data_IF_272612960111
#
_entry.id   IF_272612960111
#
_cell.length_a   1.000
_cell.length_b   1.000
_cell.length_c   1.000
_cell.angle_alpha   90.00
_cell.angle_beta   90.00
_cell.angle_gamma   90.00
#
_symmetry.space_group_name_H-M   'P 1'
#
loop_
_entity.id
_entity.type
_entity.pdbx_description
1 polymer ?
#
# COMPACT_ATOMS: atom_id res chain seq x y z
N UNK A 1 -21.88 -21.25 21.31
CA UNK A 1 -22.06 -20.66 20.26
C UNK A 1 -22.57 -19.14 20.82
N UNK A 2 -22.61 -18.79 21.55
CA UNK A 2 -23.45 -17.38 22.53
C UNK A 2 -22.06 -16.26 23.42
N UNK A 3 -21.20 -16.74 22.69
CA UNK A 3 -19.86 -15.72 23.19
C UNK A 3 -20.15 -14.20 22.49
N UNK A 4 -20.36 -14.36 20.89
CA UNK A 4 -20.16 -13.54 20.18
C UNK A 4 -20.76 -12.12 19.62
N UNK A 5 -22.16 -12.08 19.88
CA UNK A 5 -22.79 -11.10 19.81
C UNK A 5 -22.71 -9.93 20.92
N UNK A 6 -22.31 -10.41 22.09
CA UNK A 6 -21.61 -9.46 23.30
C UNK A 6 -20.26 -8.82 22.80
N UNK A 7 -19.26 -9.20 21.61
CA UNK A 7 -18.26 -8.16 21.53
C UNK A 7 -18.32 -6.96 20.76
N UNK A 8 -19.37 -7.02 19.65
CA UNK A 8 -19.32 -6.04 18.93
C UNK A 8 -20.66 -4.90 19.55
N UNK A 9 -21.31 -5.15 20.68
CA UNK A 9 -22.28 -3.93 21.17
C UNK A 9 -21.10 -3.23 22.46
N UNK A 10 -20.44 -4.50 22.81
CA UNK A 10 -19.49 -3.92 24.31
C UNK A 10 -18.03 -2.91 23.56
N UNK A 11 -17.96 -3.44 22.20
CA UNK A 11 -16.55 -2.76 21.17
C UNK A 11 -17.70 -1.07 21.26
N UNK A 12 -19.32 -1.15 20.73
CA UNK A 12 -19.40 0.48 20.63
C UNK A 12 -19.79 1.08 21.70
N UNK A 13 -19.91 0.52 22.86
CA UNK A 13 -20.04 1.20 24.14
C UNK A 13 -18.51 1.96 24.75
N UNK A 14 -17.42 1.78 23.51
CA UNK A 14 -16.07 2.31 24.41
C UNK A 14 -16.04 3.23 23.07
N UNK A 15 -17.25 3.70 22.42
CA UNK A 15 -16.68 4.63 21.09
C UNK A 15 -16.91 5.96 22.02
N UNK A 16 -16.47 7.41 21.17
CA UNK A 16 -17.19 8.63 21.95
C UNK A 16 -18.38 8.09 21.78
N UNK A 17 -19.14 8.81 22.63
CA UNK A 17 -21.67 8.97 22.23
C UNK A 17 -22.00 9.48 21.41
N UNK A 18 -21.11 10.27 20.62
CA UNK A 18 -21.70 11.13 19.17
C UNK A 18 -21.21 10.01 18.45
N UNK A 19 -20.22 9.41 18.40
CA UNK A 19 -20.10 8.53 17.41
C UNK A 19 -20.73 6.72 17.22
N UNK A 20 -21.61 6.65 18.50
CA UNK A 20 -21.99 5.29 18.69
C UNK A 20 -23.43 4.90 17.74
N UNK A 21 -23.98 6.06 17.73
CA UNK A 21 -25.11 5.90 16.58
C UNK A 21 -24.58 5.76 15.39
N UNK A 22 -24.00 6.03 14.91
CA UNK A 22 -23.56 6.23 13.27
C UNK A 22 -22.49 4.75 13.21
N UNK A 23 -22.10 4.14 14.38
CA UNK A 23 -21.49 2.94 14.43
C UNK A 23 -22.67 1.47 14.31
N UNK A 24 -24.05 2.13 14.74
CA UNK A 24 -24.56 1.16 15.09
C UNK A 24 -25.74 0.88 13.72
N UNK A 25 -25.44 2.50 13.16
CA UNK A 25 -26.06 2.62 11.51
C UNK A 25 -25.66 1.84 10.60
N UNK A 26 -23.92 1.75 10.69
CA UNK A 26 -23.09 1.13 9.90
C UNK A 26 -23.01 -0.34 9.77
N UNK A 27 -23.48 -1.19 10.91
CA UNK A 27 -24.17 -2.34 11.37
C UNK A 27 -24.71 -2.84 9.86
N UNK A 28 -25.81 -2.14 9.95
CA UNK A 28 -27.16 -2.13 9.12
C UNK A 28 -26.92 -1.71 7.65
N UNK A 29 -25.78 -1.20 7.35
CA UNK A 29 -25.54 -1.34 5.84
C UNK A 29 -25.70 -2.08 5.15
N UNK A 30 -26.67 -2.50 3.80
CA UNK A 30 -26.40 -4.00 3.42
C UNK A 30 -24.96 -4.22 2.05
N UNK A 31 -25.23 -5.91 2.31
CA UNK A 31 -23.72 -6.05 1.54
C UNK A 31 -24.72 -6.96 0.28
N UNK A 32 -24.53 -6.73 -0.92
CA UNK A 32 -24.91 -7.90 -2.22
C UNK A 32 -23.80 -7.59 -3.55
N UNK A 33 -23.49 -8.90 -4.14
CA UNK A 33 -22.37 -9.11 -4.67
C UNK A 33 -21.57 -9.55 -4.45
N UNK A 34 -20.60 -10.36 -5.50
CA UNK A 34 -19.65 -11.06 -5.76
C UNK A 34 -18.68 -11.13 -4.49
N UNK A 35 -18.62 -10.05 -3.96
CA UNK A 35 -17.18 -9.74 -3.20
C UNK A 35 -17.37 -9.76 -1.63
N UNK A 36 -18.69 -9.88 -1.10
CA UNK A 36 -19.29 -9.92 0.32
C UNK A 36 -20.24 -11.18 0.98
N UNK A 37 -19.40 -12.38 0.79
CA UNK A 37 -19.75 -13.33 0.92
C UNK A 37 -19.97 -13.54 2.49
N UNK A 38 -19.62 -12.60 3.21
CA UNK A 38 -19.05 -12.76 5.19
C UNK A 38 -20.98 -12.65 5.52
N UNK A 39 -21.82 -11.80 4.78
CA UNK A 39 -23.03 -12.07 5.26
C UNK A 39 -23.79 -10.93 4.94
N UNK A 40 -25.19 -10.92 5.04
CA UNK A 40 -25.94 -9.94 4.45
C UNK A 40 -25.77 -8.57 4.68
N UNK A 41 -25.10 -8.16 5.64
CA UNK A 41 -25.37 -6.57 6.52
C UNK A 41 -23.89 -6.69 6.95
N UNK A 42 -22.98 -5.14 7.18
CA UNK A 42 -21.75 -4.94 7.59
C UNK A 42 -21.06 -5.47 8.73
N UNK A 43 -22.50 -6.01 9.71
CA UNK A 43 -22.62 -6.44 10.92
C UNK A 43 -21.94 -8.01 11.03
N UNK A 44 -21.70 -8.58 10.20
CA UNK A 44 -21.21 -10.11 9.94
C UNK A 44 -19.31 -9.99 9.27
N UNK A 45 -19.07 -8.86 8.38
CA UNK A 45 -17.65 -8.46 8.09
C UNK A 45 -17.09 -7.57 9.83
N UNK A 46 -18.13 -6.94 10.20
CA UNK A 46 -17.60 -6.10 11.61
C UNK A 46 -16.72 -7.61 12.55
N UNK A 47 -17.86 -8.33 12.63
CA UNK A 47 -17.70 -9.45 13.59
C UNK A 47 -16.98 -10.07 13.40
N UNK A 48 -16.41 -10.74 12.26
CA UNK A 48 -15.50 -11.20 11.90
C UNK A 48 -14.08 -10.37 11.51
N UNK A 49 -14.40 -9.51 11.46
CA UNK A 49 -13.18 -8.79 11.91
C UNK A 49 -12.49 -8.45 13.24
N UNK A 50 -13.46 -8.08 13.89
CA UNK A 50 -13.10 -8.33 15.65
C UNK A 50 -12.39 -9.53 15.64
N UNK A 51 -12.81 -10.32 15.74
CA UNK A 51 -13.04 -11.92 16.19
C UNK A 51 -11.23 -11.99 15.37
N UNK A 52 -10.99 -11.85 14.63
CA UNK A 52 -9.85 -11.71 13.84
C UNK A 52 -8.32 -10.96 14.43
N UNK A 53 -8.91 -10.05 15.06
CA UNK A 53 -8.02 -9.43 15.83
C UNK A 53 -7.68 -9.52 17.15
N UNK A 54 -8.97 -10.21 17.73
CA UNK A 54 -8.51 -11.24 19.14
C UNK A 54 -7.29 -12.37 18.71
N UNK A 55 -7.71 -13.10 17.72
CA UNK A 55 -7.07 -14.34 17.32
C UNK A 55 -5.58 -13.56 17.33
N UNK A 56 -5.41 -12.88 16.58
CA UNK A 56 -3.81 -11.83 16.58
C UNK A 56 -3.36 -11.33 17.41
N UNK A 57 -4.39 -10.72 18.94
CA UNK A 57 -3.59 -10.29 19.71
C UNK A 57 -3.50 -11.95 20.79
N UNK A 58 -3.51 -13.28 20.37
CA UNK A 58 -3.48 -14.48 20.92
C UNK A 58 -2.01 -14.99 20.35
N UNK A 59 -1.93 -14.44 19.07
CA UNK A 59 -0.86 -15.00 18.37
C UNK A 59 -0.97 -15.91 16.92
N UNK A 60 -2.25 -15.85 16.69
CA UNK A 60 -2.75 -16.60 15.89
C UNK A 60 -2.99 -16.11 14.21
N UNK A 61 -1.95 -16.12 13.35
CA UNK A 61 -1.99 -15.33 12.29
C UNK A 61 -1.89 -16.93 11.33
N UNK A 62 -2.36 -16.33 9.77
CA UNK A 62 -2.62 -17.39 8.48
C UNK A 62 -0.93 -18.16 8.51
N UNK A 63 -0.58 -18.44 8.39
CA UNK A 63 0.64 -19.58 8.12
C UNK A 63 1.21 -18.48 6.60
N UNK A 64 0.33 -18.32 6.08
CA UNK A 64 0.95 -17.13 4.04
C UNK A 64 1.79 -16.31 4.64
N UNK A 65 1.28 -15.33 5.83
CA UNK A 65 1.78 -14.28 6.37
C UNK A 65 3.45 -14.37 6.55
N UNK A 66 4.20 -13.75 5.88
CA UNK A 66 5.34 -13.79 6.31
C UNK A 66 5.70 -13.52 8.12
N UNK A 67 6.91 -14.36 8.25
CA UNK A 67 6.88 -14.57 9.56
C UNK A 67 7.01 -13.30 10.85
N UNK A 68 7.80 -12.35 9.87
CA UNK A 68 8.69 -11.25 9.91
C UNK A 68 7.30 -9.88 10.20
N UNK A 69 6.70 -10.21 9.42
CA UNK A 69 5.29 -9.13 9.71
C UNK A 69 4.50 -10.05 10.65
N UNK A 70 4.13 -11.03 10.56
CA UNK A 70 3.31 -11.74 11.74
C UNK A 70 3.79 -11.24 13.38
N UNK A 71 5.04 -11.56 13.37
CA UNK A 71 5.37 -10.84 14.89
C UNK A 71 5.26 -9.78 15.05
N UNK A 72 5.35 -8.41 13.88
CA UNK A 72 4.72 -6.41 14.11
C UNK A 72 3.58 -6.97 14.34
N UNK A 73 2.94 -7.66 13.42
CA UNK A 73 0.76 -7.51 13.79
C UNK A 73 0.64 -7.74 15.38
N UNK A 74 1.48 -9.08 16.18
CA UNK A 74 1.48 -9.51 17.19
C UNK A 74 1.27 -8.52 17.98
N UNK A 75 3.11 -8.33 18.27
CA UNK A 75 3.44 -7.10 19.24
C UNK A 75 2.55 -5.59 19.28
N UNK A 76 2.31 -5.13 17.53
CA UNK A 76 1.39 -3.81 17.68
C UNK A 76 -0.05 -4.14 18.32
N UNK A 77 -0.49 -5.02 18.37
CA UNK A 77 -2.01 -5.47 18.91
C UNK A 77 -2.07 -5.46 20.25
N UNK A 78 -0.83 -6.34 20.65
CA UNK A 78 -0.56 -6.45 22.06
C UNK A 78 -0.02 -5.09 22.91
N UNK A 79 0.53 -4.74 22.50
CA UNK A 79 0.77 -3.02 22.86
C UNK A 79 0.10 -1.71 22.79
N UNK A 80 -0.84 -1.48 21.65
CA UNK A 80 -1.71 -0.92 21.33
C UNK A 80 -3.38 -0.99 22.37
N UNK A 81 -3.34 -2.34 22.58
CA UNK A 81 -4.69 -2.55 23.47
C UNK A 81 -6.17 -2.92 22.65
N UNK A 82 -6.43 -3.97 22.68
CA UNK A 82 -7.51 -4.64 21.77
C UNK A 82 -8.90 -3.48 21.93
N UNK A 83 -8.68 -2.24 22.81
CA UNK A 83 -9.74 -1.63 22.72
C UNK A 83 -9.43 -0.53 21.69
N UNK A 84 -8.31 -0.37 21.00
CA UNK A 84 -8.06 0.66 19.95
C UNK A 84 -7.91 0.03 18.17
N UNK A 85 -7.78 -1.59 18.81
CA UNK A 85 -7.73 -2.20 17.28
C UNK A 85 -9.87 -2.25 17.06
N UNK A 86 -10.50 -2.42 18.16
CA UNK A 86 -11.62 -2.64 18.05
C UNK A 86 -12.40 -1.07 17.84
N UNK A 87 -11.51 0.17 18.20
CA UNK A 87 -11.93 1.50 18.11
C UNK A 87 -11.79 1.53 16.03
N UNK A 88 -11.08 0.88 15.86
CA UNK A 88 -10.78 0.90 13.96
C UNK A 88 -11.64 0.18 13.67
N UNK A 89 -12.28 -1.43 14.16
CA UNK A 89 -12.99 -2.27 13.34
C UNK A 89 -14.21 -1.03 13.12
N UNK A 90 -14.51 -0.32 14.09
CA UNK A 90 -16.24 0.47 13.92
C UNK A 90 -15.79 1.30 13.44
N UNK A 91 -14.99 2.28 13.02
CA UNK A 91 -14.67 3.48 12.25
C UNK A 91 -14.23 3.18 11.04
N UNK A 92 -13.41 1.88 10.79
CA UNK A 92 -13.13 2.23 9.56
C UNK A 92 -13.69 2.26 7.85
N UNK A 93 -15.12 1.86 8.14
CA UNK A 93 -15.87 1.77 7.20
C UNK A 93 -17.44 2.81 7.40
N UNK A 94 -16.93 3.55 8.49
CA UNK A 94 -18.25 4.43 9.12
C UNK A 94 -19.19 5.61 7.87
N UNK A 95 -18.29 5.42 7.38
CA UNK A 95 -19.04 6.58 5.68
C UNK A 95 -20.05 5.59 4.84
N UNK A 96 -19.64 4.33 5.14
CA UNK A 96 -20.61 3.68 3.76
C UNK A 96 -21.91 3.55 3.75
N UNK A 97 -22.44 3.87 4.83
CA UNK A 97 -23.95 4.22 4.42
C UNK A 97 -24.01 5.56 3.62
N UNK A 98 -23.57 6.21 3.74
CA UNK A 98 -23.02 8.01 3.05
C UNK A 98 -22.55 8.14 1.55
N UNK A 99 -22.43 6.28 1.50
CA UNK A 99 -21.54 6.61 0.38
C UNK A 99 -22.18 5.45 -0.84
N UNK A 100 -23.25 5.03 -0.09
CA UNK A 100 -24.13 4.01 -1.13
C UNK A 100 -24.14 3.93 -2.58
N UNK A 101 -23.81 2.79 -3.29
CA UNK A 101 -23.89 2.70 -5.20
C UNK A 101 -24.67 1.36 -5.27
N UNK A 102 -25.48 1.73 -6.21
CA UNK A 102 -26.34 0.57 -6.35
C UNK A 102 -25.67 -0.02 -7.89
N UNK A 103 -25.14 -0.94 -8.28
CA UNK A 103 -25.21 -1.46 -9.97
C UNK A 103 -26.23 -2.06 -10.13
N UNK A 104 -27.18 -1.17 -11.25
CA UNK A 104 -28.45 -1.93 -11.67
C UNK A 104 -27.92 -2.52 -13.21
N UNK A 105 -28.99 -3.68 -13.10
CA UNK A 105 -29.09 -4.51 -14.38
C UNK A 105 -29.93 -3.81 -15.54
N UNK A 106 -29.93 -4.42 -16.62
CA UNK A 106 -30.53 -3.65 -18.15
C UNK A 106 -31.81 -2.96 -17.51
N UNK A 107 -32.52 -3.75 -17.34
CA UNK A 107 -33.75 -4.54 -17.12
C UNK A 107 -34.42 -3.96 -15.74
N UNK A 108 -33.66 -3.49 -14.64
CA UNK A 108 -33.82 -2.99 -13.22
C UNK A 108 -35.34 -1.75 -13.39
N UNK A 109 -36.22 -2.15 -12.75
CA UNK A 109 -37.15 -0.66 -12.26
C UNK A 109 -36.50 0.43 -11.45
N UNK A 110 -35.51 -0.04 -11.11
CA UNK A 110 -35.17 1.67 -10.62
C UNK A 110 -34.21 2.49 -11.75
N UNK A 111 -34.22 2.19 -12.89
CA UNK A 111 -32.81 3.42 -13.63
C UNK A 111 -34.03 4.14 -14.06
N UNK A 112 -33.71 5.34 -14.13
CA UNK A 112 -33.95 6.93 -14.22
C UNK A 112 -34.00 6.71 -15.78
N UNK A 113 -34.86 7.04 -16.48
CA UNK A 113 -34.57 7.75 -18.23
C UNK A 113 -33.53 7.83 -18.75
N UNK A 114 -32.24 9.19 -17.84
CA UNK A 114 -31.15 9.18 -18.32
C UNK A 114 -29.99 8.23 -17.86
N UNK A 115 -30.11 7.36 -17.17
CA UNK A 115 -29.04 6.16 -16.48
C UNK A 115 -28.73 5.49 -17.65
N UNK A 116 -27.69 5.59 -18.07
CA UNK A 116 -26.98 4.75 -19.19
C UNK A 116 -27.06 2.89 -18.27
N UNK A 117 -26.38 1.68 -19.64
CA UNK A 117 -26.03 0.79 -18.72
C UNK A 117 -24.77 0.74 -18.66
N UNK A 118 -24.70 0.06 -17.13
CA UNK A 118 -23.75 0.20 -16.14
C UNK A 118 -23.23 1.49 -15.38
N UNK A 119 -23.94 2.11 -15.56
CA UNK A 119 -23.93 3.59 -14.66
C UNK A 119 -24.61 3.08 -13.01
N UNK A 120 -23.94 3.74 -12.29
CA UNK A 120 -24.47 3.58 -10.57
C UNK A 120 -25.42 4.01 -9.95
N UNK A 121 -26.44 3.84 -9.53
CA UNK A 121 -27.15 5.04 -8.69
C UNK A 121 -26.39 5.37 -7.21
N UNK A 122 -26.25 6.74 -7.14
CA UNK A 122 -25.72 6.61 -5.98
C UNK A 122 -27.47 7.15 -5.01
N UNK A 123 -27.09 6.27 -4.31
CA UNK A 123 -28.21 6.31 -2.84
C UNK A 123 -27.88 7.38 -1.63
N UNK A 124 -28.57 7.89 -1.01
CA UNK A 124 -28.52 8.14 0.11
C UNK A 124 -28.41 7.40 1.80
N UNK A 125 -28.56 7.27 2.81
CA UNK A 125 -28.75 6.64 3.70
C UNK A 125 -30.09 6.21 3.78
N UNK A 126 -31.09 7.76 3.99
CA UNK A 126 -32.36 8.08 3.65
C UNK A 126 -32.95 7.39 2.83
N UNK A 127 -32.68 7.56 1.74
CA UNK A 127 -33.08 6.66 0.29
C UNK A 127 -33.47 5.21 0.75
N UNK A 128 -32.37 4.70 1.15
CA UNK A 128 -31.88 3.29 0.92
C UNK A 128 -32.87 2.41 2.29
N UNK A 129 -32.75 3.77 3.21
CA UNK A 129 -33.90 2.92 4.07
C UNK A 129 -36.01 3.02 4.13
N UNK A 130 -35.70 4.16 3.43
CA UNK A 130 -37.17 4.25 2.41
C UNK A 130 -37.39 3.23 1.96
N UNK A 131 -36.48 2.71 0.74
CA UNK A 131 -36.49 1.58 -0.44
C UNK A 131 -36.69 0.10 0.53
N UNK A 132 -35.92 0.16 1.22
CA UNK A 132 -35.93 -1.31 2.27
C UNK A 132 -35.71 -1.52 3.92
N UNK A 133 -36.57 -1.95 4.21
CA UNK A 133 -36.81 -2.33 5.58
C UNK A 133 -36.87 -2.91 6.28
N UNK A 134 -36.48 -4.28 5.20
CA UNK A 134 -36.09 -5.88 5.82
C UNK A 134 -34.63 -5.56 6.84
N UNK A 135 -34.72 -6.82 7.61
CA UNK A 135 -33.73 -7.45 8.71
C UNK A 135 -32.78 -8.66 8.40
N UNK A 136 -33.75 -9.03 7.64
CA UNK A 136 -33.10 -10.80 7.06
C UNK A 136 -32.26 -10.27 5.30
N UNK A 137 -31.30 -11.30 5.73
CA UNK A 137 -30.51 -11.69 4.51
C UNK A 137 -31.46 -12.26 3.10
N UNK A 138 -32.40 -13.05 3.23
CA UNK A 138 -33.12 -13.45 2.79
C UNK A 138 -34.00 -12.17 1.88
N UNK A 139 -34.43 -11.21 2.95
CA UNK A 139 -35.44 -10.20 2.21
C UNK A 139 -34.66 -9.42 1.65
N UNK A 140 -32.90 -8.93 2.05
CA UNK A 140 -32.08 -8.35 1.12
C UNK A 140 -32.16 -8.36 -0.23
N UNK A 141 -31.59 -10.18 -0.27
CA UNK A 141 -31.81 -10.77 -1.76
C UNK A 141 -33.12 -10.51 -2.63
N UNK A 142 -34.24 -11.06 -2.03
CA UNK A 142 -35.38 -10.55 -2.74
C UNK A 142 -35.86 -9.38 -3.20
N UNK A 143 -35.22 -8.36 -2.53
CA UNK A 143 -35.33 -6.89 -2.83
C UNK A 143 -34.30 -7.02 -3.94
N UNK A 144 -32.93 -7.21 -4.09
CA UNK A 144 -32.32 -6.76 -4.82
C UNK A 144 -32.46 -7.25 -6.47
N UNK A 145 -32.88 -8.87 -6.05
CA UNK A 145 -33.70 -9.69 -7.32
C UNK A 145 -34.42 -8.83 -7.79
N UNK A 146 -35.81 -8.45 -7.34
CA UNK A 146 -36.74 -7.75 -7.74
C UNK A 146 -36.33 -6.10 -8.29
N UNK A 147 -35.58 -5.52 -7.46
CA UNK A 147 -35.04 -3.89 -8.06
C UNK A 147 -33.79 -4.23 -9.06
N UNK A 148 -33.59 -5.84 -9.65
CA UNK A 148 -32.54 -5.77 -10.48
C UNK A 148 -31.11 -5.03 -10.10
N UNK A 149 -30.88 -4.84 -8.51
CA UNK A 149 -29.93 -4.68 -8.36
C UNK A 149 -28.32 -6.12 -8.18
N UNK A 150 -27.25 -6.00 -8.73
CA UNK A 150 -26.69 -6.55 -9.09
C UNK A 150 -25.85 -6.73 -8.32
N UNK A 151 -25.60 -5.48 -7.51
CA UNK A 151 -24.29 -5.21 -6.58
C UNK A 151 -24.19 -4.36 -5.83
N UNK A 152 -24.05 -3.86 -5.15
CA UNK A 152 -23.99 -2.41 -4.07
C UNK A 152 -22.23 -2.67 -3.90
N UNK A 153 -22.27 -1.42 -4.08
CA UNK A 153 -20.77 -0.96 -3.46
C UNK A 153 -20.77 0.56 -2.83
N UNK A 154 -19.91 1.07 -2.37
CA UNK A 154 -19.53 2.36 -1.18
C UNK A 154 -18.81 3.20 -1.78
N UNK A 155 -18.90 3.72 -2.70
CA UNK A 155 -18.10 4.46 -3.69
C UNK A 155 -18.53 5.64 -4.54
N UNK A 156 -18.34 6.59 -4.24
CA UNK A 156 -18.40 7.84 -5.26
C UNK A 156 -17.39 8.02 -6.29
N UNK A 157 -18.14 8.12 -7.39
CA UNK A 157 -17.26 8.89 -8.48
C UNK A 157 -16.52 10.31 -8.46
N UNK A 158 -17.37 10.91 -7.53
CA UNK A 158 -17.11 12.66 -7.33
C UNK A 158 -16.86 12.32 -6.10
N UNK A 159 -15.82 13.64 -5.29
CA UNK A 159 -15.86 14.23 -4.15
C UNK A 159 -17.53 14.70 -4.10
N UNK A 160 -18.02 14.82 -3.09
CA UNK A 160 -19.67 15.28 -2.13
C UNK A 160 -19.12 15.46 -1.07
N UNK A 161 -20.07 16.60 -0.69
CA UNK A 161 -19.91 17.04 0.83
C UNK A 161 -18.63 17.83 1.28
N UNK A 162 -17.46 17.90 0.09
CA UNK A 162 -16.52 18.57 0.34
C UNK A 162 -15.49 17.38 0.88
N UNK A 163 -15.89 16.21 0.77
CA UNK A 163 -15.22 14.66 1.23
C UNK A 163 -14.48 14.10 0.00
N UNK A 164 -13.76 13.33 0.41
CA UNK A 164 -13.08 12.00 -0.89
C UNK A 164 -14.32 11.03 -1.59
N UNK A 165 -14.52 11.06 -2.69
CA UNK A 165 -15.56 9.83 -2.93
C UNK A 165 -15.26 8.21 -2.17
N UNK A 166 -14.31 8.08 -2.14
CA UNK A 166 -14.01 6.62 -1.60
C UNK A 166 -14.06 7.20 0.36
N UNK A 167 -14.83 5.96 0.74
CA UNK A 167 -15.16 5.99 2.03
C UNK A 167 -14.03 5.96 3.25
N UNK A 168 -13.14 5.09 3.32
CA UNK A 168 -12.29 5.37 3.90
C UNK A 168 -11.53 6.88 4.04
N UNK A 169 -10.87 7.30 2.60
CA UNK A 169 -10.09 8.50 2.68
C UNK A 169 -11.49 9.40 3.40
N UNK A 170 -12.61 9.71 3.56
CA UNK A 170 -13.83 10.63 3.96
C UNK A 170 -14.12 10.24 4.81
N UNK A 171 -13.69 9.35 6.06
CA UNK A 171 -13.73 8.99 7.09
C UNK A 171 -12.62 9.41 8.13
N UNK A 172 -11.37 9.27 7.11
CA UNK A 172 -10.23 9.88 8.16
C UNK A 172 -10.31 10.87 8.36
N UNK A 173 -10.62 11.55 6.80
CA UNK A 173 -10.81 13.47 7.12
C UNK A 173 -12.25 13.73 7.89
N UNK A 174 -12.46 13.28 8.03
CA UNK A 174 -13.92 13.61 9.38
C UNK A 174 -13.11 13.26 10.77
N UNK A 175 -12.45 12.64 11.20
CA UNK A 175 -11.45 12.47 12.29
C UNK A 175 -10.36 12.93 12.53
N UNK A 176 -9.54 13.65 11.32
CA UNK A 176 -7.95 14.51 11.47
C UNK A 176 -8.47 15.31 12.38
N UNK A 177 -9.16 15.66 13.21
CA UNK A 177 -9.32 17.11 14.07
C UNK A 177 -9.68 16.82 15.97
N UNK A 178 -9.64 15.16 15.87
CA UNK A 178 -10.48 14.82 16.77
C UNK A 178 -9.63 13.84 17.94
N UNK A 179 -9.55 14.88 19.22
CA UNK A 179 -8.30 14.00 19.93
C UNK A 179 -8.68 12.86 20.66
N UNK A 180 -9.95 12.37 20.81
CA UNK A 180 -10.32 11.26 21.18
C UNK A 180 -9.98 10.30 20.39
N UNK A 181 -9.82 10.28 18.79
CA UNK A 181 -9.30 9.16 18.43
C UNK A 181 -8.15 9.34 17.76
N UNK A 182 -7.39 7.85 17.94
CA UNK A 182 -5.59 7.83 17.93
C UNK A 182 -5.30 8.02 16.54
N UNK A 183 -4.25 8.71 16.68
CA UNK A 183 -3.70 9.32 15.01
C UNK A 183 -2.89 7.91 14.25
N UNK A 184 -3.22 6.48 14.93
CA UNK A 184 -3.00 5.47 14.45
C UNK A 184 -3.97 5.04 13.82
N UNK A 185 -4.86 5.13 14.66
CA UNK A 185 -6.53 4.78 13.93
C UNK A 185 -6.65 5.39 12.77
N UNK A 186 -6.88 7.01 12.64
CA UNK A 186 -7.21 7.22 11.65
C UNK A 186 -6.05 7.35 10.35
N UNK A 187 -4.89 6.94 10.40
CA UNK A 187 -3.90 6.54 9.59
C UNK A 187 -4.34 5.18 8.87
N UNK A 188 -4.79 4.11 9.67
CA UNK A 188 -5.19 2.82 9.70
C UNK A 188 -6.47 2.79 8.47
N UNK A 189 -7.22 3.84 8.84
CA UNK A 189 -8.42 4.26 8.20
C UNK A 189 -8.61 4.69 7.02
N UNK A 190 -7.55 5.69 6.73
CA UNK A 190 -6.73 6.33 5.32
C UNK A 190 -6.36 5.16 4.53
N UNK A 191 -5.72 4.60 4.86
CA UNK A 191 -4.75 3.68 4.27
C UNK A 191 -5.17 1.76 4.18
N UNK A 192 -6.59 2.10 4.63
CA UNK A 192 -7.11 0.57 4.41
C UNK A 192 -7.69 -0.08 3.12
N UNK A 193 -7.67 1.22 1.88
CA UNK A 193 -8.19 0.66 0.98
C UNK A 193 -6.97 0.73 -0.23
N UNK A 194 -5.48 1.14 0.44
CA UNK A 194 -4.67 1.55 -0.62
C UNK A 194 -4.02 -0.07 -0.65
N UNK A 195 -4.40 -1.02 0.67
CA UNK A 195 -3.39 -2.34 0.47
C UNK A 195 -4.05 -2.81 -0.52
N UNK A 196 -5.40 -2.91 -0.45
CA UNK A 196 -6.35 -3.86 -1.76
C UNK A 196 -5.92 -3.65 -3.21
N UNK A 197 -4.81 -2.43 -3.19
CA UNK A 197 -4.12 -2.30 -4.68
C UNK A 197 -2.89 -2.97 -4.92
N UNK A 198 -2.18 -3.59 -3.92
CA UNK A 198 -0.69 -4.38 -4.39
C UNK A 198 -0.97 -5.55 -4.90
N UNK A 199 -0.60 -5.59 -6.40
CA UNK A 199 -0.75 -6.57 -6.98
C UNK A 199 0.39 -7.39 -7.35
N UNK A 200 1.56 -6.63 -7.16
CA UNK A 200 3.05 -7.42 -7.23
C UNK A 200 4.06 -6.32 -5.94
N UNK A 201 4.90 -6.52 -5.69
CA UNK A 201 6.00 -6.16 -4.88
C UNK A 201 6.16 -4.40 -5.37
N UNK A 202 5.62 -3.60 -4.66
CA UNK A 202 5.83 -2.06 -4.91
C UNK A 202 6.69 -1.51 -4.05
N UNK A 203 7.33 -1.12 -3.73
CA UNK A 203 8.63 -0.77 -3.21
C UNK A 203 8.02 1.09 -2.79
N UNK A 204 7.69 1.57 -3.76
CA UNK A 204 7.77 3.08 -4.28
C UNK A 204 5.68 2.56 -2.85
N UNK A 205 4.61 2.21 -3.20
CA UNK A 205 3.68 2.45 -2.41
C UNK A 205 3.90 1.91 -1.03
N UNK A 206 4.46 0.93 -0.97
CA UNK A 206 5.06 0.92 0.69
C UNK A 206 5.93 1.57 1.39
N UNK A 207 6.21 2.39 0.33
CA UNK A 207 7.85 3.54 1.23
C UNK A 207 6.87 4.41 1.22
N UNK A 208 5.21 4.94 0.41
CA UNK A 208 4.25 5.99 1.39
C UNK A 208 3.27 5.50 2.15
N UNK A 209 3.00 4.01 2.36
CA UNK A 209 2.59 3.71 3.40
C UNK A 209 3.18 3.71 4.90
N UNK A 210 4.80 3.33 4.76
CA UNK A 210 5.19 3.25 6.06
C UNK A 210 5.96 4.09 6.37
N UNK A 211 6.46 5.37 5.29
CA UNK A 211 7.36 6.23 5.62
C UNK A 211 6.57 6.78 6.81
N UNK A 212 7.61 6.93 8.02
CA UNK A 212 7.70 8.32 9.38
C UNK A 212 6.93 6.92 10.31
N UNK A 213 6.87 5.89 9.95
CA UNK A 213 5.91 4.84 10.87
C UNK A 213 7.25 4.00 11.78
N UNK A 214 7.39 4.17 13.21
CA UNK A 214 7.71 3.05 14.17
C UNK A 214 7.08 1.64 13.77
N UNK A 215 7.56 0.67 14.08
CA UNK A 215 7.50 -0.41 14.64
C UNK A 215 6.18 -1.24 15.04
N UNK A 216 5.72 -0.27 15.55
CA UNK A 216 4.03 -0.51 16.21
C UNK A 216 3.17 0.04 14.98
N UNK A 217 3.16 0.93 14.61
CA UNK A 217 2.56 1.70 13.78
C UNK A 217 2.48 0.78 12.43
N UNK A 218 3.59 0.15 12.12
CA UNK A 218 3.63 -0.78 10.93
C UNK A 218 2.66 -1.89 11.14
N UNK A 219 2.78 -2.51 12.74
CA UNK A 219 2.31 -3.77 13.06
C UNK A 219 1.08 -3.53 12.53
N UNK A 220 0.25 -2.20 13.16
CA UNK A 220 -1.25 -1.77 13.70
C UNK A 220 -1.72 -1.72 12.42
N UNK A 221 -0.89 -1.42 11.14
CA UNK A 221 -1.54 -0.87 9.97
C UNK A 221 -1.52 -2.36 9.28
N UNK A 222 -0.41 -3.29 9.56
CA UNK A 222 -0.79 -4.44 8.93
C UNK A 222 -2.15 -5.30 9.62
N UNK A 223 -2.05 -5.40 10.85
CA UNK A 223 -2.75 -5.91 11.81
C UNK A 223 -4.53 -5.22 11.38
N UNK A 224 -4.44 -4.51 11.39
CA UNK A 224 -5.89 -3.61 10.56
C UNK A 224 -6.52 -4.02 9.31
N UNK A 225 -5.14 -3.84 7.96
CA UNK A 225 -5.60 -4.89 6.85
C UNK A 225 -6.07 -6.23 6.61
N UNK A 226 -5.12 -6.68 7.60
CA UNK A 226 -5.33 -8.37 7.94
C UNK A 226 -6.55 -8.38 7.82
N UNK A 227 -7.48 -8.16 9.37
CA UNK A 227 -8.23 -7.88 9.69
C UNK A 227 -9.71 -7.85 8.75
N UNK A 228 -9.64 -6.59 7.87
CA UNK A 228 -10.55 -6.26 7.18
C UNK A 228 -10.42 -7.60 5.52
N UNK A 229 -9.75 -7.92 5.31
CA UNK A 229 -9.35 -8.98 4.68
C UNK A 229 -9.52 -10.17 4.92
N UNK A 230 -9.38 -10.47 5.96
CA UNK A 230 -9.72 -12.39 6.15
C UNK A 230 -11.30 -11.74 6.44
N UNK A 231 -12.18 -10.50 7.05
CA UNK A 231 -13.47 -10.56 6.86
C UNK A 231 -14.22 -10.27 5.80
N UNK A 232 -13.55 -10.49 4.57
CA UNK A 232 -13.98 -10.29 3.09
C UNK A 232 -13.79 -11.52 2.70
N UNK A 233 -14.77 -12.25 2.10
CA UNK A 233 -15.11 -13.52 1.63
C UNK A 233 -15.64 -13.24 0.52
N UNK A 234 -14.83 -14.43 -0.38
CA UNK A 234 -15.05 -14.45 -1.45
C UNK A 234 -16.70 -15.72 -1.81
N UNK A 235 -17.30 -15.93 -3.19
CA UNK A 235 -17.90 -17.05 -3.00
C UNK A 235 -17.08 -18.46 -2.35
N UNK A 236 -18.42 -19.07 -1.78
CA UNK A 236 -17.66 -20.70 -1.19
C UNK A 236 -16.85 -20.39 0.31
N UNK A 237 -17.06 -19.26 0.57
CA UNK A 237 -17.03 -18.27 2.15
C UNK A 237 -14.99 -18.11 2.10
N UNK A 238 -14.44 -18.54 0.65
CA UNK A 238 -12.71 -18.23 0.82
C UNK A 238 -12.47 -16.84 1.38
N UNK A 239 -11.67 -16.82 1.72
CA UNK A 239 -10.35 -15.46 1.68
C UNK A 239 -9.26 -15.42 1.29
N UNK A 240 -9.10 -14.42 0.45
CA UNK A 240 -8.34 -14.01 -0.65
C UNK A 240 -7.17 -13.27 -0.09
N UNK A 241 -6.19 -13.70 0.55
CA UNK A 241 -4.79 -12.66 0.94
C UNK A 241 -4.18 -12.47 0.03
N UNK A 242 -4.08 -12.34 -1.42
CA UNK A 242 -2.99 -11.96 -2.52
C UNK A 242 -2.60 -11.05 -2.23
N UNK A 243 -3.44 -10.01 -2.14
CA UNK A 243 -3.31 -8.48 -2.16
C UNK A 243 -2.34 -7.73 -0.41
N UNK A 244 -2.87 -9.02 0.51
CA UNK A 244 -1.75 -8.14 1.53
C UNK A 244 -0.75 -9.23 1.18
N UNK A 245 -0.48 -10.01 0.93
CA UNK A 245 0.83 -10.91 0.77
C UNK A 245 1.22 -9.88 -0.13
N UNK A 246 1.19 -9.37 -1.54
CA UNK A 246 1.99 -8.67 -2.08
C UNK A 246 1.91 -7.35 -0.99
N UNK A 247 1.65 -6.76 -0.47
CA UNK A 247 2.07 -5.69 0.64
C UNK A 247 3.19 -5.71 1.54
N UNK A 248 2.68 -7.17 2.05
CA UNK A 248 4.25 -7.88 2.92
C UNK A 248 5.22 -7.80 2.54
N UNK A 249 5.50 -8.43 1.43
CA UNK A 249 6.77 -8.40 0.44
C UNK A 249 7.13 -7.14 -0.35
N UNK A 250 6.13 -6.01 -0.23
CA UNK A 250 6.59 -4.90 -0.81
C UNK A 250 6.97 -3.90 0.38
N UNK A 251 6.79 -4.42 1.53
CA UNK A 251 7.10 -3.92 3.13
C UNK A 251 8.75 -4.45 3.38
N UNK A 252 9.03 -5.06 3.63
CA UNK A 252 9.99 -5.94 3.11
C UNK A 252 10.99 -5.72 2.18
N UNK A 253 10.58 -5.52 0.92
CA UNK A 253 11.49 -5.08 -0.45
C UNK A 253 11.65 -3.43 0.15
N UNK A 254 10.85 -3.05 0.84
CA UNK A 254 11.50 -1.13 1.32
C UNK A 254 12.63 -1.28 2.20
N UNK A 255 11.96 -2.81 3.18
CA UNK A 255 12.95 -2.11 4.19
C UNK A 255 14.35 -2.56 3.26
N UNK A 256 14.31 -3.63 2.90
CA UNK A 256 15.90 -4.27 2.74
C UNK A 256 16.21 -3.13 1.53
N UNK A 257 15.80 -2.54 0.49
CA UNK A 257 16.05 -1.23 -0.53
C UNK A 257 16.69 -0.03 0.81
N UNK A 258 15.75 0.05 1.71
CA UNK A 258 16.83 1.46 2.41
C UNK A 258 18.29 1.14 2.97
N UNK A 259 17.84 -0.06 3.51
CA UNK A 259 19.37 -0.77 3.69
C UNK A 259 20.25 -0.73 3.17
N UNK A 260 19.97 -1.18 1.38
CA UNK A 260 21.16 -0.69 0.53
C UNK A 260 21.15 0.19 0.44
N UNK A 261 20.36 1.20 0.00
CA UNK A 261 20.81 2.85 -0.51
C UNK A 261 21.47 3.40 0.74
N UNK A 262 21.27 3.03 2.27
CA UNK A 262 21.96 3.38 2.90
C UNK A 262 23.74 3.66 3.06
N UNK A 263 23.60 1.79 3.02
CA UNK A 263 25.10 1.45 2.79
C UNK A 263 25.64 1.65 1.61
N UNK A 264 25.18 1.81 0.19
CA UNK A 264 25.57 2.58 -0.57
C UNK A 264 25.53 4.16 -0.89
N UNK A 265 24.80 4.87 -0.18
CA UNK A 265 25.39 6.46 0.39
C UNK A 265 26.36 6.54 1.21
N UNK A 266 26.63 5.75 2.04
CA UNK A 266 28.15 5.60 2.63
C UNK A 266 29.69 4.82 2.22
N UNK A 267 28.87 4.64 1.14
CA UNK A 267 30.55 4.05 0.58
C UNK A 267 31.06 5.07 -0.78
N UNK A 268 32.17 5.10 -0.81
CA UNK A 268 33.03 6.08 -1.45
C UNK A 268 33.33 5.91 -2.44
N UNK A 269 33.67 6.85 -3.72
CA UNK A 269 33.87 6.59 -4.71
C UNK A 269 33.01 5.42 -5.71
N UNK A 270 31.87 6.26 -5.65
CA UNK A 270 30.67 5.26 -6.82
C UNK A 270 30.22 6.60 -7.91
N UNK A 271 29.75 5.83 -9.01
CA UNK A 271 28.99 6.23 -9.58
C UNK A 271 28.01 7.14 -9.83
N UNK A 272 27.59 8.22 -9.11
CA UNK A 272 26.45 8.59 -8.35
C UNK A 272 25.21 8.69 -9.64
N UNK A 273 25.67 8.64 -11.32
CA UNK A 273 24.62 8.77 -12.09
C UNK A 273 24.07 7.17 -11.99
N UNK A 274 25.23 6.50 -12.22
CA UNK A 274 24.52 4.98 -12.02
C UNK A 274 24.19 4.39 -11.07
N UNK A 275 24.45 4.98 -9.72
CA UNK A 275 24.10 4.38 -8.50
C UNK A 275 22.49 4.79 -8.53
N UNK A 276 22.27 6.14 -8.69
CA UNK A 276 21.05 6.84 -8.99
C UNK A 276 19.74 5.80 -10.56
N UNK A 277 20.72 5.20 -10.99
CA UNK A 277 19.78 4.69 -11.81
C UNK A 277 19.70 2.99 -11.57
N UNK A 278 20.36 2.45 -11.24
CA UNK A 278 20.66 1.12 -10.21
C UNK A 278 19.78 1.29 -9.37
N UNK A 279 19.29 2.07 -8.51
CA UNK A 279 18.44 2.57 -7.52
C UNK A 279 17.50 2.74 -8.13
N UNK A 280 16.83 3.57 -8.97
CA UNK A 280 15.95 3.64 -9.48
C UNK A 280 15.25 2.33 -10.31
N UNK A 281 15.69 1.46 -10.90
CA UNK A 281 16.04 0.20 -11.64
C UNK A 281 14.91 -0.48 -10.48
N UNK A 282 15.53 -0.86 -9.42
CA UNK A 282 15.66 -1.89 -7.97
C UNK A 282 14.06 -1.44 -7.51
N UNK A 283 14.01 0.23 -7.51
CA UNK A 283 13.19 0.55 -6.48
C UNK A 283 11.48 0.32 -7.57
N UNK A 284 11.87 -0.11 -8.97
CA UNK A 284 10.67 0.00 -9.82
C UNK A 284 10.53 -1.76 -10.08
N UNK A 285 11.31 -2.51 -9.68
CA UNK A 285 11.35 -3.78 -9.63
C UNK A 285 10.05 -4.84 -8.79
N UNK A 286 9.52 -5.38 -9.71
CA UNK A 286 8.02 -6.54 -9.08
C UNK A 286 8.53 -7.39 -8.85
N UNK A 287 9.64 -7.93 -8.62
CA UNK A 287 10.70 -8.82 -8.01
C UNK A 287 11.86 -8.56 -7.33
N UNK A 288 11.54 -7.09 -6.87
CA UNK A 288 12.88 -6.95 -6.51
C UNK A 288 12.41 -7.52 -4.98
N UNK A 289 14.56 -8.42 -4.43
CA UNK A 289 14.47 -8.70 -3.27
C UNK A 289 13.55 -10.35 -3.46
N UNK A 290 12.93 -11.18 -4.44
CA UNK A 290 12.50 -12.00 -4.12
C UNK A 290 13.59 -13.40 -4.36
N UNK A 291 14.45 -13.59 -4.93
CA UNK A 291 15.31 -14.10 -4.97
C UNK A 291 17.01 -13.64 -4.48
N UNK A 292 17.25 -12.75 -4.20
CA UNK A 292 18.29 -12.03 -3.77
C UNK A 292 17.83 -11.45 -2.65
N UNK A 293 18.56 -11.31 -1.42
CA UNK A 293 19.11 -10.61 -0.31
C UNK A 293 19.86 -9.26 -0.26
N UNK A 294 19.82 -8.68 0.81
CA UNK A 294 20.04 -7.16 0.69
C UNK A 294 21.32 -7.19 0.15
N UNK A 295 22.27 -7.59 0.71
CA UNK A 295 23.89 -8.07 0.47
C UNK A 295 23.95 -8.24 -0.51
N UNK A 296 23.58 -8.92 -1.55
CA UNK A 296 23.55 -9.84 -2.83
C UNK A 296 23.15 -8.15 -3.75
N UNK A 297 22.60 -7.80 -3.34
CA UNK A 297 21.80 -6.66 -4.07
C UNK A 297 22.66 -5.76 -3.75
N UNK A 298 23.08 -5.49 -3.11
CA UNK A 298 24.41 -4.19 -2.20
C UNK A 298 25.90 -4.44 -3.25
N UNK A 299 26.12 -5.95 -3.30
CA UNK A 299 27.33 -6.73 -3.77
C UNK A 299 27.16 -6.18 -5.27
N UNK A 300 25.94 -6.40 -5.44
CA UNK A 300 26.04 -6.64 -7.09
C UNK A 300 25.77 -4.78 -7.99
N UNK A 301 25.13 -4.13 -7.60
CA UNK A 301 25.28 -2.22 -7.71
C UNK A 301 26.31 -2.00 -7.18
N UNK A 302 27.20 -2.48 -6.00
CA UNK A 302 28.47 -1.59 -6.10
C UNK A 302 29.37 -2.11 -6.78
N UNK A 303 29.28 -3.26 -7.21
CA UNK A 303 30.36 -4.09 -8.67
C UNK A 303 30.38 -3.01 -9.72
N UNK A 304 28.71 -2.50 -10.17
CA UNK A 304 28.70 -1.92 -11.23
C UNK A 304 28.66 -0.22 -11.19
N UNK A 305 28.47 0.52 -9.85
CA UNK A 305 28.83 1.71 -9.55
C UNK A 305 30.24 2.29 -8.73
N UNK A 306 31.03 1.11 -8.84
CA UNK A 306 32.59 1.14 -8.05
C UNK A 306 33.53 1.68 -9.23
N UNK A 307 34.18 3.54 -8.99
CA UNK A 307 35.23 3.84 -10.04
C UNK A 307 36.30 3.30 -9.17
N UNK A 308 36.91 3.02 -10.36
CA UNK A 308 38.61 2.75 -10.39
C UNK A 308 39.19 4.30 -9.98
N UNK A 309 40.51 4.09 -9.07
CA UNK A 309 41.19 4.99 -9.17
C UNK A 309 42.35 4.82 -10.38
N UNK A 310 42.86 5.62 -10.64
CA UNK A 310 43.98 5.43 -11.89
C UNK A 310 45.28 6.41 -11.17
N UNK A 311 46.37 6.05 -11.73
CA UNK A 311 47.72 6.67 -11.44
C UNK A 311 47.69 7.13 -12.72
N UNK A 312 48.35 8.27 -12.86
CA UNK A 312 49.01 9.68 -13.55
C UNK A 312 49.58 8.89 -14.87
N UNK A 313 49.93 8.12 -14.25
CA UNK A 313 51.51 6.96 -15.51
C UNK A 313 49.82 6.14 -15.82
N UNK A 314 49.37 5.14 -15.24
CA UNK A 314 48.46 4.82 -16.09
C UNK A 314 47.85 5.00 -16.96
N UNK A 315 47.24 6.48 -17.05
CA UNK A 315 46.41 7.12 -17.66
C UNK A 315 47.04 7.75 -18.76
N UNK A 316 48.46 8.10 -18.74
CA UNK A 316 49.23 8.69 -19.85
C UNK A 316 49.40 7.43 -20.49
N UNK A 317 50.29 6.46 -20.02
CA UNK A 317 50.18 5.23 -20.76
C UNK A 317 49.39 4.45 -21.91
N UNK A 318 48.45 4.45 -21.21
CA UNK A 318 46.80 4.22 -21.82
C UNK A 318 46.48 5.26 -23.07
N UNK A 319 46.62 6.18 -22.99
CA UNK A 319 46.78 7.15 -23.82
C UNK A 319 47.99 7.58 -25.24
N UNK A 320 48.98 6.36 -24.81
CA UNK A 320 50.17 7.18 -25.34
C UNK A 320 50.02 6.19 -27.13
N UNK A 321 50.10 7.32 -27.90
CA UNK A 321 49.81 7.12 -29.62
C UNK A 321 48.61 7.74 -29.89
N UNK A 322 47.73 8.07 -29.09
CA UNK A 322 46.82 9.31 -29.34
C UNK A 322 46.73 10.78 -29.46
N UNK A 323 46.81 11.24 -30.62
CA UNK A 323 47.01 12.77 -31.08
C UNK A 323 46.12 13.46 -29.68
N UNK A 324 46.37 13.99 -28.97
CA UNK A 324 45.73 14.72 -27.86
C UNK A 324 46.29 16.43 -27.88
N UNK A 325 45.71 17.49 -27.59
CA UNK A 325 46.35 18.80 -27.10
C UNK A 325 46.45 18.10 -25.87
N UNK A 326 47.87 18.73 -24.62
CA UNK A 326 48.31 19.13 -23.41
C UNK A 326 46.91 19.49 -22.56
N UNK A 327 46.56 20.33 -23.33
CA UNK A 327 45.22 20.91 -22.15
C UNK A 327 44.57 20.20 -21.69
N UNK A 328 44.17 19.07 -22.98
CA UNK A 328 42.97 17.43 -23.15
C UNK A 328 43.85 16.86 -22.38
N UNK A 329 45.22 16.61 -22.47
CA UNK A 329 45.58 15.07 -21.98
C UNK A 329 45.30 15.47 -20.26
N UNK A 330 45.63 16.72 -19.81
CA UNK A 330 45.50 16.97 -18.42
C UNK A 330 44.08 17.00 -17.94
N UNK A 331 43.15 17.27 -18.91
CA UNK A 331 41.58 17.38 -17.90
C UNK A 331 41.69 15.91 -17.86
N UNK A 332 41.67 15.15 -18.94
CA UNK A 332 41.77 13.32 -18.93
C UNK A 332 42.49 12.89 -17.84
N UNK A 333 43.60 12.88 -17.54
CA UNK A 333 44.24 12.60 -16.38
C UNK A 333 43.84 13.16 -14.99
N UNK A 334 43.24 14.85 -14.43
CA UNK A 334 42.95 15.20 -13.40
C UNK A 334 41.29 14.74 -13.07
N UNK A 335 40.90 14.47 -14.02
CA UNK A 335 38.93 13.53 -14.19
C UNK A 335 39.34 11.81 -13.87
N UNK A 336 40.06 11.29 -14.65
CA UNK A 336 40.22 9.42 -14.06
C UNK A 336 41.39 9.69 -12.90
N UNK A 337 41.96 10.45 -12.27
CA UNK A 337 42.82 10.15 -11.22
C UNK A 337 41.83 10.86 -10.00
N UNK A 338 41.34 11.85 -9.98
CA UNK A 338 40.47 12.09 -9.03
C UNK A 338 39.11 11.58 -8.80
N UNK A 339 38.08 11.46 -10.17
CA UNK A 339 36.97 10.77 -10.09
C UNK A 339 36.87 9.04 -10.37
N UNK A 340 37.99 8.65 -11.45
CA UNK A 340 37.82 7.55 -11.69
C UNK A 340 37.03 7.64 -13.22
N UNK A 341 36.28 8.04 -13.94
CA UNK A 341 35.81 8.50 -14.21
C UNK A 341 35.48 9.60 -15.83
N UNK A 342 35.86 10.57 -16.68
CA UNK A 342 35.76 11.23 -17.41
C UNK A 342 34.53 12.37 -17.11
N UNK A 343 34.75 13.05 -17.17
CA UNK A 343 33.49 14.11 -16.93
C UNK A 343 33.01 14.44 -18.22
N UNK A 344 31.97 15.30 -18.54
CA UNK A 344 30.95 15.54 -19.64
C UNK A 344 31.22 16.50 -20.05
N UNK A 345 32.38 17.43 -19.52
CA UNK A 345 32.95 18.80 -20.05
C UNK A 345 34.43 18.58 -21.11
N UNK A 346 34.95 17.29 -20.46
CA UNK A 346 36.53 16.43 -20.93
C UNK A 346 35.88 15.68 -22.19
N UNK A 347 34.89 14.75 -21.89
CA UNK A 347 34.03 13.89 -23.04
C UNK A 347 33.81 14.64 -24.32
N UNK A 348 33.29 16.43 -24.19
CA UNK A 348 32.99 17.11 -25.59
C UNK A 348 34.18 18.12 -25.91
N UNK A 349 35.03 18.10 -25.56
CA UNK A 349 36.56 18.71 -25.61
C UNK A 349 37.04 17.63 -27.01
N UNK A 350 36.42 16.05 -26.57
CA UNK A 350 37.59 15.24 -27.29
C UNK A 350 36.77 14.71 -28.81
N UNK A 351 35.71 15.16 -28.98
CA UNK A 351 35.45 15.54 -30.20
C UNK A 351 35.58 14.18 -30.67
N UNK A 352 36.25 13.95 -31.99
CA UNK A 352 36.75 12.85 -32.83
C UNK A 352 37.79 11.63 -31.94
N UNK A 353 38.32 12.18 -31.42
CA UNK A 353 39.49 11.36 -30.03
C UNK A 353 38.76 10.88 -28.97
N UNK A 354 37.15 10.88 -28.47
CA UNK A 354 36.18 10.45 -27.65
C UNK A 354 36.16 9.12 -28.10
N UNK A 355 36.56 8.41 -28.93
CA UNK A 355 35.94 7.06 -29.17
C UNK A 355 37.06 6.27 -28.70
N UNK A 356 38.21 6.82 -29.28
CA UNK A 356 39.46 5.89 -29.34
C UNK A 356 40.02 6.65 -27.98
N UNK A 357 39.84 7.30 -27.15
CA UNK A 357 39.85 7.50 -25.70
C UNK A 357 39.57 7.00 -24.45
N UNK A 358 38.12 6.37 -25.31
CA UNK A 358 37.54 5.88 -24.12
C UNK A 358 37.68 4.07 -24.47
N UNK A 359 38.06 3.61 -25.62
CA UNK A 359 38.81 2.32 -25.83
C UNK A 359 39.83 2.37 -25.15
N UNK A 360 41.09 3.19 -25.23
CA UNK A 360 41.90 2.83 -24.43
C UNK A 360 41.90 2.86 -22.85
N UNK A 361 40.89 3.76 -22.66
CA UNK A 361 40.93 3.86 -21.12
C UNK A 361 39.95 2.50 -20.41
N UNK A 362 39.75 1.47 -21.27
CA UNK A 362 38.89 0.68 -20.96
C UNK A 362 39.98 -0.93 -20.84
N UNK A 363 41.16 -0.39 -20.94
CA UNK A 363 42.08 -1.57 -21.26
C UNK A 363 42.61 -1.56 -19.63
N UNK A 364 42.71 0.24 -19.11
CA UNK A 364 43.37 -0.08 -18.06
C UNK A 364 42.04 -0.23 -16.42
#
# INVERSE_FOLDING_TARGET
MSTSLHSLQSAISLLPKDLQQGAQESRRVPQFGPYHCEGPFMDSHLHLALETLEALGRGEVDSKVPATVATLMVEAVRRIGIETCWQYILLHDFDKANRLSLKLSSDSPLRTEGGKKGEMLQVSWSQWTAMFNGETGEELDDFCQENGIVQISYYHQSPTDGFPGKHGACTATRFESREDISPLVIRAIRDHELSKTFEWVDIGKAHQMFEGCDNVAVGFVFAANYADLMASHREGGAVDLSTFIYMCKSYQACVSFKDVASRLAATDSLDQHVLSKELDKLRKSDIAFSDETADQVYGRILKVCKLMAFSADQVRSALSGIDLADEVLHQIIEDMTTVGKLSKETGKNLRAANRFVRAALAQI
#
